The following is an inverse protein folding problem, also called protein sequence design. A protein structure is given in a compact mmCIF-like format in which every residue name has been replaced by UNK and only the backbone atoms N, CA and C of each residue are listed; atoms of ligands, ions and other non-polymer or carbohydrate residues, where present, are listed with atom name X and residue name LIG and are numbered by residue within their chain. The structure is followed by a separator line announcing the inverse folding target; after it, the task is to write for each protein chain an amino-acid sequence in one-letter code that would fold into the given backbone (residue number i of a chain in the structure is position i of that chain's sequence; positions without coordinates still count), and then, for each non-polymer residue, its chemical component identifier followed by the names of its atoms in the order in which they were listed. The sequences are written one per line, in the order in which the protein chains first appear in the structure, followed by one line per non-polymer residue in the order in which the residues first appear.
data_IF_484393742071
#
_entry.id   IF_484393742071
#
_cell.length_a   1.000
_cell.length_b   1.000
_cell.length_c   1.000
_cell.angle_alpha   90.00
_cell.angle_beta   90.00
_cell.angle_gamma   90.00
#
_symmetry.space_group_name_H-M   'P 1'
#
loop_
_entity.id
_entity.type
_entity.pdbx_description
1 polymer ?
#
# COMPACT_ATOMS: atom_id res chain seq x y z
N UNK A 1 11.28 27.56 8.37
CA UNK A 1 10.43 27.93 8.46
C UNK A 1 10.02 28.44 10.49
N UNK A 2 10.23 27.55 11.10
CA UNK A 2 10.14 28.06 13.00
C UNK A 2 10.77 29.13 13.36
N UNK A 3 11.87 29.30 12.97
CA UNK A 3 12.94 30.44 13.09
C UNK A 3 12.13 31.98 13.13
N UNK A 4 11.41 32.15 12.09
CA UNK A 4 10.75 33.43 10.74
C UNK A 4 9.51 33.81 11.94
N UNK A 5 9.37 34.85 11.77
CA UNK A 5 7.62 35.78 12.07
C UNK A 5 6.75 35.50 10.97
N UNK A 6 5.96 34.71 12.14
CA UNK A 6 4.86 34.12 10.80
C UNK A 6 4.28 35.74 10.36
N UNK A 7 3.89 35.77 8.65
CA UNK A 7 3.36 36.39 7.89
C UNK A 7 4.49 37.78 7.59
N UNK A 8 5.95 37.68 7.79
CA UNK A 8 6.62 38.69 7.81
C UNK A 8 7.21 38.09 5.94
N UNK A 9 7.85 39.07 4.82
CA UNK A 9 8.56 39.04 3.92
C UNK A 9 9.37 37.53 3.84
N UNK A 10 10.48 37.27 5.07
CA UNK A 10 11.62 36.24 5.02
C UNK A 10 10.60 34.85 5.03
N UNK A 11 9.88 35.12 5.80
CA UNK A 11 8.67 33.48 5.84
C UNK A 11 7.99 33.26 5.13
N UNK A 12 6.82 34.18 4.69
CA UNK A 12 6.78 33.97 3.21
C UNK A 12 7.39 33.43 2.05
N UNK A 13 8.46 34.21 1.94
CA UNK A 13 9.50 33.52 0.69
C UNK A 13 9.99 31.80 0.93
N UNK A 14 9.88 31.57 2.11
CA UNK A 14 10.30 30.41 3.03
C UNK A 14 9.12 29.25 2.60
N UNK A 15 7.71 30.16 2.92
CA UNK A 15 6.75 29.25 3.00
C UNK A 15 6.47 28.77 1.19
N UNK A 16 6.53 29.85 0.47
CA UNK A 16 6.36 29.01 -1.31
C UNK A 16 7.69 27.91 -1.32
N UNK A 17 9.02 28.60 -1.08
CA UNK A 17 9.87 27.32 -1.46
C UNK A 17 9.54 25.92 -0.89
N UNK A 18 8.96 25.88 0.35
CA UNK A 18 8.25 24.58 1.02
C UNK A 18 7.22 24.45 -0.32
N UNK A 19 6.16 25.13 -0.27
CA UNK A 19 5.47 24.88 -1.02
C UNK A 19 5.60 24.08 -2.70
N UNK A 20 6.76 24.79 -3.42
CA UNK A 20 7.45 24.12 -4.46
C UNK A 20 7.96 23.38 -4.21
N UNK A 21 8.79 22.68 -3.36
CA UNK A 21 9.14 21.64 -3.12
C UNK A 21 8.33 20.04 -2.80
N UNK A 22 7.25 20.72 -2.41
CA UNK A 22 6.89 19.44 -1.49
C UNK A 22 5.21 18.99 -3.33
N UNK A 23 5.14 20.15 -3.85
CA UNK A 23 4.35 19.81 -5.14
C UNK A 23 5.48 19.20 -6.08
N UNK A 24 6.63 19.56 -6.09
CA UNK A 24 7.34 18.54 -6.63
C UNK A 24 7.50 17.08 -6.43
N UNK A 25 7.45 17.11 -5.36
CA UNK A 25 7.76 15.42 -4.90
C UNK A 25 6.90 14.88 -4.56
N UNK A 26 4.92 15.69 -5.12
CA UNK A 26 4.24 15.34 -5.34
C UNK A 26 3.59 15.03 -6.57
N UNK A 27 4.13 15.98 -7.91
CA UNK A 27 4.01 15.63 -9.15
C UNK A 27 5.15 14.17 -9.72
N UNK A 28 6.25 14.37 -9.03
CA UNK A 28 7.15 12.76 -8.89
C UNK A 28 6.24 11.68 -8.50
N UNK A 29 5.54 11.52 -7.73
CA UNK A 29 5.06 10.70 -6.53
C UNK A 29 3.96 10.25 -7.93
N UNK A 30 3.07 11.28 -8.46
CA UNK A 30 2.27 11.16 -9.50
C UNK A 30 2.41 10.57 -10.51
N UNK A 31 3.68 11.18 -11.06
CA UNK A 31 4.29 10.57 -12.25
C UNK A 31 3.94 9.08 -12.50
N UNK A 32 5.32 8.42 -11.30
CA UNK A 32 5.58 6.93 -10.75
C UNK A 32 4.62 6.23 -10.72
N UNK A 33 3.50 6.86 -9.98
CA UNK A 33 2.23 5.79 -9.92
C UNK A 33 1.69 5.72 -11.41
N UNK A 34 1.43 6.84 -11.96
CA UNK A 34 0.90 6.65 -13.39
C UNK A 34 1.65 5.67 -14.43
N UNK A 35 2.88 5.52 -14.18
CA UNK A 35 3.49 4.90 -14.77
C UNK A 35 3.92 3.54 -14.49
N UNK A 36 3.66 2.92 -13.52
CA UNK A 36 3.42 2.22 -12.42
C UNK A 36 2.16 1.41 -13.27
N UNK A 37 0.88 1.99 -13.05
CA UNK A 37 -0.89 2.04 -13.63
C UNK A 37 -0.63 1.61 -15.48
N UNK A 38 0.45 2.48 -15.49
CA UNK A 38 0.47 1.99 -17.40
C UNK A 38 1.24 0.55 -17.74
N UNK A 39 2.16 0.51 -16.56
CA UNK A 39 2.91 -0.73 -16.94
C UNK A 39 1.83 -2.09 -16.58
N UNK A 40 1.02 -2.26 -15.80
CA UNK A 40 0.31 -3.27 -15.26
C UNK A 40 -1.09 -3.31 -16.01
N UNK A 41 -1.57 -2.13 -16.99
CA UNK A 41 -2.60 -2.34 -17.80
C UNK A 41 -1.92 -2.71 -19.47
N UNK A 42 -0.85 -2.57 -19.60
CA UNK A 42 -0.20 -3.03 -20.93
C UNK A 42 -0.12 -4.64 -20.49
N UNK A 43 0.24 -5.06 -19.68
CA UNK A 43 -0.02 -6.65 -19.73
C UNK A 43 -1.33 -7.02 -20.26
N UNK A 44 -2.22 -6.52 -20.42
CA UNK A 44 -3.61 -7.08 -21.02
C UNK A 44 -4.17 -8.03 -20.35
N UNK A 45 -4.05 -7.86 -18.91
CA UNK A 45 -5.14 -8.65 -18.19
C UNK A 45 -5.91 -8.72 -18.25
N UNK A 46 -7.43 -9.22 -17.90
CA UNK A 46 -8.72 -9.08 -18.29
C UNK A 46 -9.51 -9.10 -16.79
N UNK A 47 -8.80 -9.23 -16.03
CA UNK A 47 -8.84 -9.08 -14.41
C UNK A 47 -7.65 -8.74 -13.60
N UNK A 48 -8.33 -8.18 -12.66
CA UNK A 48 -6.85 -7.67 -11.25
C UNK A 48 -7.44 -7.79 -10.17
N UNK A 49 -7.51 -8.40 -9.65
CA UNK A 49 -7.38 -8.63 -8.10
C UNK A 49 -6.54 -8.25 -6.87
N UNK A 50 -7.34 -7.39 -5.90
CA UNK A 50 -6.01 -6.46 -4.89
C UNK A 50 -6.81 -6.61 -3.71
N UNK A 51 -5.93 -6.87 -2.73
CA UNK A 51 -6.42 -6.54 -1.20
C UNK A 51 -7.28 -5.13 -1.12
N UNK A 52 -7.91 -5.22 -0.33
CA UNK A 52 -9.17 -3.85 0.45
C UNK A 52 -7.95 -3.35 1.55
N UNK A 53 -6.85 -3.10 1.37
CA UNK A 53 -6.16 -2.39 2.49
C UNK A 53 -6.99 -1.14 3.09
N UNK A 54 -7.08 -1.40 4.40
CA UNK A 54 -7.61 0.46 4.90
C UNK A 54 -6.33 0.83 5.48
N UNK A 55 -5.66 1.64 4.88
CA UNK A 55 -4.52 2.74 5.20
C UNK A 55 -5.28 3.72 6.06
N UNK A 56 -6.11 3.89 6.24
CA UNK A 56 -6.85 4.70 7.44
C UNK A 56 -6.67 4.11 8.96
N UNK A 57 -7.32 3.29 8.82
CA UNK A 57 -7.50 2.11 9.96
C UNK A 57 -7.31 0.91 10.10
N UNK A 58 -6.56 0.72 9.63
CA UNK A 58 -5.55 -0.69 9.69
C UNK A 58 -4.05 -0.64 9.39
N UNK A 59 -3.50 0.32 8.74
CA UNK A 59 -1.84 0.90 8.36
C UNK A 59 -1.22 2.04 9.16
N UNK A 60 -2.43 3.11 9.34
CA UNK A 60 -1.82 4.04 10.37
C UNK A 60 -2.33 3.48 11.43
N UNK A 61 -1.25 3.53 12.55
CA UNK A 61 -1.64 2.98 13.80
C UNK A 61 -2.14 5.07 14.46
N UNK A 62 -3.60 4.68 15.51
CA UNK A 62 -4.36 5.81 15.74
C UNK A 62 -3.27 6.63 16.66
N UNK A 63 -3.56 7.68 17.50
CA UNK A 63 -3.01 8.59 17.71
C UNK A 63 -3.48 8.43 19.82
N UNK A 64 -4.68 7.71 19.71
CA UNK A 64 -5.14 7.04 20.76
C UNK A 64 -4.76 7.07 22.59
N UNK A 65 -3.62 6.71 22.23
CA UNK A 65 -2.80 6.02 23.24
C UNK A 65 -1.40 7.32 23.24
N UNK A 66 -1.38 8.17 24.59
CA UNK A 66 -0.57 9.11 24.49
C UNK A 66 1.19 8.49 24.82
N UNK A 67 1.82 9.79 24.50
CA UNK A 67 3.34 9.39 24.27
C UNK A 67 3.36 9.06 22.68
N UNK A 68 3.82 10.24 21.97
CA UNK A 68 4.30 10.07 20.17
C UNK A 68 5.83 9.49 20.63
N UNK A 69 5.43 8.16 20.06
CA UNK A 69 6.35 7.25 19.83
C UNK A 69 7.60 7.77 18.29
N UNK A 70 8.46 8.34 18.08
CA UNK A 70 9.03 8.66 16.54
C UNK A 70 8.97 7.80 16.05
N UNK A 71 9.37 6.43 16.21
CA UNK A 71 8.51 5.18 15.00
C UNK A 71 7.69 4.96 14.48
N UNK A 72 6.41 5.37 15.20
CA UNK A 72 4.97 4.93 14.70
C UNK A 72 4.99 6.20 13.82
N UNK A 73 5.36 7.50 14.34
CA UNK A 73 5.43 8.50 13.38
C UNK A 73 6.12 8.23 12.01
N UNK A 74 7.37 7.80 12.02
CA UNK A 74 7.98 7.53 10.76
C UNK A 74 7.36 6.25 9.90
N UNK A 75 6.87 5.62 10.60
CA UNK A 75 6.24 4.32 10.18
C UNK A 75 5.02 4.85 9.11
N UNK A 76 4.22 5.84 9.61
CA UNK A 76 3.17 6.33 9.16
C UNK A 76 3.11 7.62 8.12
N UNK A 77 4.56 7.92 8.45
CA UNK A 77 4.94 8.63 7.04
C UNK A 77 5.11 7.97 5.98
N UNK A 78 6.35 6.99 6.29
CA UNK A 78 6.62 6.12 5.16
C UNK A 78 5.42 5.66 4.28
N UNK A 79 4.45 4.82 4.84
CA UNK A 79 3.19 4.19 4.94
C UNK A 79 2.30 5.20 3.81
N UNK A 80 2.08 6.90 4.34
CA UNK A 80 1.18 7.59 3.30
C UNK A 80 2.06 7.87 2.46
N UNK A 81 3.88 8.24 2.17
CA UNK A 81 4.58 8.74 1.32
C UNK A 81 4.30 7.35 -0.03
N UNK A 82 4.28 6.05 0.59
CA UNK A 82 4.28 4.65 -0.62
C UNK A 82 3.11 5.19 -1.43
N UNK A 83 1.51 6.10 -0.76
CA UNK A 83 1.21 6.52 -1.75
C UNK A 83 0.01 5.05 -2.05
N UNK A 84 0.05 4.25 -1.28
CA UNK A 84 -0.72 2.73 -1.93
C UNK A 84 -2.19 2.96 -2.22
N UNK A 85 -2.78 4.42 -1.44
CA UNK A 85 -3.94 4.46 -1.72
C UNK A 85 -4.66 4.96 -2.84
N UNK A 86 -3.35 6.07 -3.41
CA UNK A 86 -3.61 6.71 -4.58
C UNK A 86 -3.42 5.57 -5.91
N UNK A 87 -2.34 4.76 -5.91
CA UNK A 87 -2.34 3.47 -6.27
C UNK A 87 -3.25 3.03 -7.08
N UNK A 88 -4.05 2.39 -5.79
CA UNK A 88 -5.22 1.47 -6.07
C UNK A 88 -6.25 2.43 -7.17
N UNK A 89 -6.36 3.80 -6.18
CA UNK A 89 -7.71 4.40 -6.95
C UNK A 89 -7.74 4.48 -7.92
N UNK A 90 -6.09 5.21 -8.78
CA UNK A 90 -5.78 4.99 -10.16
C UNK A 90 -5.84 3.67 -11.15
N UNK A 91 -5.47 2.77 -10.44
CA UNK A 91 -5.59 1.57 -10.82
C UNK A 91 -7.26 1.31 -11.22
N UNK A 92 -7.82 1.09 -10.53
CA UNK A 92 -9.21 1.35 -10.20
C UNK A 92 -10.25 2.03 -11.57
N UNK A 93 -9.79 3.36 -11.26
CA UNK A 93 -10.26 4.36 -12.78
C UNK A 93 -9.74 3.98 -13.87
N UNK A 94 -8.40 3.07 -14.30
CA UNK A 94 -7.78 2.73 -15.37
C UNK A 94 -8.73 1.66 -16.00
N UNK A 95 -8.44 0.60 -14.87
CA UNK A 95 -8.94 -0.49 -15.39
C UNK A 95 -11.11 -0.37 -15.64
N UNK A 96 -11.83 0.71 -15.02
CA UNK A 96 -12.73 0.98 -15.16
C UNK A 96 -12.94 1.39 -17.01
N UNK A 97 -11.99 2.66 -17.11
CA UNK A 97 -11.81 2.72 -18.66
C UNK A 97 -11.74 2.18 -19.56
N UNK A 98 -11.33 1.36 -19.40
CA UNK A 98 -10.03 -0.01 -20.15
C UNK A 98 -11.03 -1.46 -20.33
N UNK A 99 -12.43 -1.25 -19.42
CA UNK A 99 -13.40 -2.50 -19.46
C UNK A 99 -12.57 -3.96 -18.82
N UNK A 100 -11.76 -3.35 -17.92
CA UNK A 100 -10.63 -4.37 -17.16
C UNK A 100 -11.58 -4.93 -15.62
N UNK A 101 -11.38 -5.86 -15.63
CA UNK A 101 -12.53 -6.67 -14.68
C UNK A 101 -11.39 -5.82 -13.60
N UNK A 102 -12.12 -5.39 -11.91
CA UNK A 102 -11.42 -4.90 -11.02
C UNK A 102 -11.93 -5.31 -9.43
N UNK A 103 -11.45 -6.55 -8.41
CA UNK A 103 -11.91 -6.93 -7.38
C UNK A 103 -11.27 -6.46 -6.27
N UNK A 104 -11.73 -6.39 -5.40
CA UNK A 104 -11.11 -6.18 -4.14
C UNK A 104 -11.55 -7.49 -3.26
N UNK A 105 -10.83 -8.32 -3.27
CA UNK A 105 -11.07 -9.54 -2.11
C UNK A 105 -11.03 -9.03 -0.53
N UNK A 106 -12.01 -9.69 0.38
CA UNK A 106 -12.75 -9.53 1.33
C UNK A 106 -11.28 -8.94 2.52
N UNK A 107 -11.38 -8.19 3.05
CA UNK A 107 -10.80 -7.12 4.07
C UNK A 107 -9.80 -8.16 4.91
N UNK A 108 -10.23 -8.89 5.68
CA UNK A 108 -10.07 -10.33 6.44
C UNK A 108 -9.72 -11.50 6.09
N UNK A 109 -9.18 -11.29 4.92
CA UNK A 109 -9.15 -12.54 4.33
C UNK A 109 -7.48 -12.96 4.32
N UNK A 110 -7.21 -14.04 5.30
CA UNK A 110 -5.67 -14.24 5.54
C UNK A 110 -4.71 -14.65 4.41
N UNK A 111 -4.94 -14.22 3.47
CA UNK A 111 -4.01 -14.56 1.80
C UNK A 111 -2.38 -15.23 2.52
N UNK A 112 -2.03 -14.67 3.38
CA UNK A 112 -0.64 -14.79 3.68
C UNK A 112 -0.38 -16.19 4.46
N UNK A 113 -1.33 -16.50 5.17
CA UNK A 113 -1.63 -17.51 6.31
C UNK A 113 -1.85 -18.66 5.36
N UNK A 114 -3.05 -18.65 4.64
CA UNK A 114 -3.27 -19.65 3.95
C UNK A 114 -2.31 -19.98 2.62
N UNK A 115 -2.17 -21.69 2.51
CA UNK A 115 -1.26 -22.36 2.12
C UNK A 115 -2.16 -22.28 0.10
N UNK A 116 -1.51 -21.85 -0.92
CA UNK A 116 -2.33 -21.78 -2.04
C UNK A 116 -2.65 -23.26 -2.87
N UNK A 117 -1.55 -23.84 -2.13
CA UNK A 117 -1.39 -25.46 -3.10
C UNK A 117 -2.83 -26.40 -1.87
N UNK A 118 -2.75 -26.17 -0.93
CA UNK A 118 -3.83 -27.24 -0.11
C UNK A 118 -4.87 -26.44 0.28
N UNK A 119 -5.26 -25.13 0.91
CA UNK A 119 -5.59 -24.64 1.66
C UNK A 119 -5.88 -24.54 3.02
N UNK A 120 -4.83 -25.29 3.82
CA UNK A 120 -5.06 -25.20 4.81
C UNK A 120 -4.29 -23.49 5.73
N UNK A 121 -4.71 -23.43 6.44
CA UNK A 121 -4.52 -22.07 7.65
C UNK A 121 -3.22 -21.97 8.61
N UNK A 122 -1.89 -21.52 8.45
CA UNK A 122 -1.22 -21.92 9.21
C UNK A 122 -0.95 -20.32 10.24
N UNK A 123 -2.15 -20.87 11.20
CA UNK A 123 -2.02 -19.46 12.23
C UNK A 123 -0.64 -19.35 13.22
N UNK A 124 0.27 -20.19 13.17
CA UNK A 124 1.53 -19.77 14.10
C UNK A 124 2.52 -19.15 12.82
N UNK A 125 2.00 -18.32 11.69
CA UNK A 125 2.78 -17.48 10.65
C UNK A 125 3.32 -16.49 11.95
N UNK A 126 4.20 -15.84 12.23
CA UNK A 126 4.69 -14.38 12.14
C UNK A 126 5.24 -13.12 11.49
N UNK A 127 4.92 -11.96 11.92
CA UNK A 127 4.89 -11.22 10.84
C UNK A 127 6.38 -10.67 10.11
N UNK A 128 7.52 -11.07 10.82
CA UNK A 128 8.96 -11.30 10.37
C UNK A 128 9.31 -12.65 9.23
N UNK A 129 8.30 -13.42 9.96
CA UNK A 129 8.69 -14.78 8.64
C UNK A 129 8.22 -14.12 7.28
N UNK A 130 9.38 -14.22 6.34
CA UNK A 130 8.87 -13.95 4.68
C UNK A 130 8.33 -15.28 3.83
N UNK A 131 9.69 -16.89 4.31
CA UNK A 131 9.28 -17.81 3.84
C UNK A 131 8.84 -18.76 5.04
N UNK A 132 8.04 -19.67 4.82
CA UNK A 132 7.44 -20.86 5.43
C UNK A 132 6.93 -22.28 4.61
N UNK A 133 7.21 -23.71 5.28
CA UNK A 133 6.52 -24.42 5.12
C UNK A 133 5.36 -25.07 5.71
N UNK A 134 4.41 -25.42 4.77
CA UNK A 134 3.01 -25.84 5.15
C UNK A 134 3.33 -26.79 5.86
N UNK A 135 2.32 -27.01 7.07
CA UNK A 135 2.54 -27.81 8.05
C UNK A 135 1.68 -29.24 7.30
N UNK A 136 0.83 -28.96 6.84
CA UNK A 136 -0.50 -29.82 5.57
C UNK A 136 0.51 -30.62 5.16
N UNK A 137 0.77 -29.81 3.40
CA UNK A 137 1.42 -30.42 2.62
C UNK A 137 2.93 -30.37 2.32
N UNK A 138 3.46 -29.79 3.04
CA UNK A 138 5.22 -29.56 3.19
C UNK A 138 5.43 -28.81 2.09
N UNK A 139 4.57 -28.12 1.27
CA UNK A 139 5.13 -26.78 0.07
C UNK A 139 5.55 -25.70 1.17
N UNK A 140 7.16 -25.73 0.32
CA UNK A 140 7.93 -24.71 0.97
C UNK A 140 7.24 -23.08 0.41
N UNK A 141 7.01 -22.02 1.13
CA UNK A 141 6.08 -20.85 0.39
C UNK A 141 7.27 -19.46 0.54
N UNK A 142 6.89 -18.58 0.01
CA UNK A 142 6.92 -17.31 -0.19
C UNK A 142 5.74 -16.41 0.47
N UNK A 143 5.85 -16.05 1.21
CA UNK A 143 4.44 -15.17 2.19
C UNK A 143 3.99 -14.37 0.93
N UNK A 144 4.71 -13.37 0.37
CA UNK A 144 3.85 -12.86 -0.38
C UNK A 144 3.65 -13.31 -1.95
N UNK A 145 4.58 -13.97 -2.36
CA UNK A 145 3.99 -14.93 -3.42
C UNK A 145 3.10 -15.74 -3.34
N UNK A 146 2.39 -16.53 -1.94
CA UNK A 146 1.90 -17.25 -1.64
C UNK A 146 -0.01 -15.90 -1.57
N UNK A 147 0.43 -14.88 -0.77
CA UNK A 147 -0.67 -14.18 -0.68
C UNK A 147 -1.23 -13.46 -1.97
N UNK A 148 -0.07 -13.48 -2.56
CA UNK A 148 -0.90 -13.08 -4.27
C UNK A 148 -1.59 -13.64 -5.15
N UNK A 149 -0.94 -15.24 -5.09
CA UNK A 149 -1.71 -16.17 -5.60
C UNK A 149 -3.28 -16.45 -4.95
N UNK A 150 -3.11 -16.52 -3.50
CA UNK A 150 -4.39 -16.66 -3.03
C UNK A 150 -5.27 -15.57 -3.50
N UNK A 151 -5.16 -13.86 -3.70
CA UNK A 151 -5.76 -13.18 -4.05
C UNK A 151 -6.28 -13.60 -5.50
N UNK A 152 -5.25 -13.67 -6.13
CA UNK A 152 -5.36 -14.07 -7.60
C UNK A 152 -6.63 -15.35 -7.71
N UNK A 153 -7.05 -16.09 -6.80
CA UNK A 153 -8.05 -17.36 -7.05
C UNK A 153 -9.18 -17.45 -6.18
N UNK A 154 -9.23 -16.22 -5.48
CA UNK A 154 -10.37 -15.53 -4.45
C UNK A 154 -11.29 -14.76 -4.96
N UNK A 155 -10.25 -13.70 -5.97
CA UNK A 155 -10.84 -13.04 -7.05
C UNK A 155 -11.58 -13.10 -8.35
#
# INVERSE_FOLDING_TARGET
MSRRTKGGKNWEKARVKVARAQNRIRNQRNDLINNVVADIIKKGYETICVENLSIKDGMLQDKKHGKHNKQKRSRNKLIVDAAMGMLRIKLQQKCKSKGINFIKIERYFPSSKTCHCCGEVFKGLQLSQRSWVCPSCRAKLDRDVNAAINIKNFG
#
